data_IF_653705432858
#
_entry.id   IF_653705432858
#
_cell.length_a   1.000
_cell.length_b   1.000
_cell.length_c   1.000
_cell.angle_alpha   90.00
_cell.angle_beta   90.00
_cell.angle_gamma   90.00
#
_symmetry.space_group_name_H-M   'P 1'
#
loop_
_entity.id
_entity.type
_entity.pdbx_description
1 polymer ?
#
# COMPACT_ATOMS: atom_id res chain seq x y z
N UNK A 1 11.27 34.96 28.61
CA UNK A 1 10.68 33.52 28.81
C UNK A 1 10.05 32.69 28.48
N UNK A 2 9.73 31.62 27.81
CA UNK A 2 8.68 31.14 27.21
C UNK A 2 8.69 30.04 27.35
N UNK A 3 7.69 29.31 28.22
CA UNK A 3 7.39 28.16 28.54
C UNK A 3 7.98 27.34 27.50
N UNK A 4 8.19 26.65 27.02
CA UNK A 4 7.98 25.01 26.25
C UNK A 4 7.50 24.34 27.19
N UNK A 5 6.42 24.31 26.94
CA UNK A 5 5.14 22.93 27.20
C UNK A 5 5.56 21.88 26.30
N UNK A 6 6.42 21.13 26.57
CA UNK A 6 6.68 19.99 26.01
C UNK A 6 5.61 19.37 25.73
N UNK A 7 4.37 19.24 24.50
CA UNK A 7 2.95 18.55 24.45
C UNK A 7 3.73 17.62 23.88
N UNK A 8 3.44 16.42 24.90
CA UNK A 8 3.27 15.05 24.50
C UNK A 8 2.71 14.56 23.19
N UNK A 9 2.84 13.39 22.28
CA UNK A 9 2.29 13.12 21.26
C UNK A 9 0.66 13.06 21.53
N UNK A 10 -0.27 13.91 20.31
CA UNK A 10 -1.43 13.55 20.49
C UNK A 10 -1.83 12.35 20.51
N UNK A 11 -1.90 11.40 21.25
CA UNK A 11 -1.80 10.10 20.80
C UNK A 11 -3.50 9.85 20.50
N UNK A 12 -4.36 10.45 20.91
CA UNK A 12 -6.09 10.59 20.53
C UNK A 12 -6.04 10.64 19.08
N UNK A 13 -5.48 11.51 17.98
CA UNK A 13 -5.66 12.14 17.30
C UNK A 13 -4.19 11.18 16.14
N UNK A 14 -3.34 10.46 16.68
CA UNK A 14 -2.68 9.62 15.92
C UNK A 14 -3.46 7.96 16.20
N UNK A 15 -3.79 7.81 16.78
CA UNK A 15 -4.61 6.46 17.36
C UNK A 15 -5.80 6.61 16.43
N UNK A 16 -6.52 7.91 16.13
CA UNK A 16 -8.10 8.24 15.16
C UNK A 16 -7.62 8.03 14.18
N UNK A 17 -5.92 8.53 13.57
CA UNK A 17 -5.59 8.56 12.06
C UNK A 17 -5.22 7.46 12.07
N UNK A 18 -4.26 6.43 12.95
CA UNK A 18 -4.37 4.86 13.02
C UNK A 18 -5.33 4.14 12.23
N UNK A 19 -6.56 4.12 13.09
CA UNK A 19 -7.55 3.28 12.62
C UNK A 19 -7.88 3.59 11.42
N UNK A 20 -8.50 5.05 11.05
CA UNK A 20 -9.16 5.33 9.57
C UNK A 20 -8.29 4.84 8.88
N UNK A 21 -6.63 5.15 8.57
CA UNK A 21 -5.62 4.29 7.59
C UNK A 21 -6.24 2.74 7.67
N UNK A 22 -5.88 2.11 8.45
CA UNK A 22 -6.67 0.67 8.62
C UNK A 22 -7.53 0.39 7.79
N UNK A 23 -8.77 1.03 8.26
CA UNK A 23 -10.33 0.86 7.53
C UNK A 23 -10.00 1.03 6.06
N UNK A 24 -9.52 2.33 5.67
CA UNK A 24 -9.16 2.94 4.37
C UNK A 24 -8.75 2.25 2.99
N UNK A 25 -7.40 1.26 4.28
CA UNK A 25 -6.15 0.04 3.74
C UNK A 25 -7.33 -0.89 3.23
N UNK A 26 -8.26 -1.52 4.63
CA UNK A 26 -8.86 -2.51 4.06
C UNK A 26 -9.54 -2.51 3.07
N UNK A 27 -10.47 -1.64 2.47
CA UNK A 27 -11.67 -1.40 1.91
C UNK A 27 -10.90 -1.64 0.50
N UNK A 28 -9.74 -1.79 0.20
CA UNK A 28 -8.92 -2.14 -1.36
C UNK A 28 -8.36 -3.68 -1.09
N UNK A 29 -7.70 -3.79 -0.49
CA UNK A 29 -6.59 -4.91 0.58
C UNK A 29 -7.03 -5.70 0.70
N UNK A 30 -7.95 -5.87 1.38
CA UNK A 30 -8.98 -7.41 1.90
C UNK A 30 -9.57 -8.35 1.17
N UNK A 31 -9.96 -7.57 -0.41
CA UNK A 31 -10.36 -8.54 -1.17
C UNK A 31 -9.63 -9.74 -1.62
N UNK A 32 -8.30 -9.46 -1.68
CA UNK A 32 -7.13 -10.83 -2.36
C UNK A 32 -7.70 -11.79 -1.97
N UNK A 33 -8.57 -12.28 -1.15
CA UNK A 33 -8.69 -13.73 -0.82
C UNK A 33 -10.43 -14.06 -1.54
N UNK A 34 -11.01 -13.30 -1.69
CA UNK A 34 -12.35 -13.19 -2.78
C UNK A 34 -11.89 -13.39 -4.15
N UNK A 35 -11.27 -13.23 -4.73
CA UNK A 35 -11.29 -12.85 -5.78
C UNK A 35 -11.75 -14.16 -7.09
N UNK A 36 -11.75 -15.29 -6.49
CA UNK A 36 -12.36 -16.40 -6.99
C UNK A 36 -13.63 -16.18 -6.68
N UNK A 37 -14.00 -15.89 -5.20
CA UNK A 37 -15.78 -15.93 -4.76
C UNK A 37 -16.36 -14.87 -5.56
N UNK A 38 -16.12 -13.86 -6.04
CA UNK A 38 -16.27 -12.63 -6.94
C UNK A 38 -16.57 -13.05 -8.13
N UNK A 39 -15.42 -13.86 -8.69
CA UNK A 39 -15.16 -14.03 -10.45
C UNK A 39 -16.67 -14.99 -10.71
N UNK A 40 -17.02 -16.09 -9.16
CA UNK A 40 -17.79 -16.96 -9.57
C UNK A 40 -19.10 -16.26 -9.29
N UNK A 41 -19.63 -15.38 -8.41
CA UNK A 41 -20.75 -14.74 -7.97
C UNK A 41 -21.45 -13.49 -9.26
N UNK A 42 -19.99 -12.91 -10.07
CA UNK A 42 -20.52 -11.70 -10.61
C UNK A 42 -20.51 -12.58 -12.33
N UNK A 43 -20.19 -13.73 -12.24
CA UNK A 43 -20.31 -14.39 -13.39
C UNK A 43 -19.44 -13.84 -14.74
N UNK A 44 -17.84 -13.46 -14.28
CA UNK A 44 -16.69 -12.81 -14.94
C UNK A 44 -15.72 -13.44 -14.24
N UNK A 45 -14.83 -13.22 -15.56
CA UNK A 45 -13.06 -13.78 -15.05
C UNK A 45 -12.84 -13.33 -14.00
N UNK A 46 -11.63 -14.26 -13.41
CA UNK A 46 -10.90 -13.69 -12.01
C UNK A 46 -10.13 -12.68 -12.07
N UNK A 47 -9.78 -12.63 -13.39
CA UNK A 47 -8.01 -11.84 -14.06
C UNK A 47 -9.19 -10.43 -14.12
N UNK A 48 -10.58 -10.29 -14.76
CA UNK A 48 -11.52 -8.79 -14.53
C UNK A 48 -11.34 -8.55 -13.32
N UNK A 49 -11.65 -9.29 -11.97
CA UNK A 49 -12.22 -8.78 -10.51
C UNK A 49 -10.65 -8.52 -10.27
N UNK A 50 -9.54 -9.06 -10.60
CA UNK A 50 -8.14 -8.68 -10.11
C UNK A 50 -7.99 -7.01 -10.55
N UNK A 51 -8.56 -6.76 -11.47
CA UNK A 51 -8.64 -5.54 -11.63
C UNK A 51 -9.15 -4.17 -11.21
N UNK A 52 -9.84 -4.85 -10.22
CA UNK A 52 -10.36 -3.98 -9.72
C UNK A 52 -9.02 -3.19 -8.52
N UNK A 53 -8.18 -3.77 -8.45
CA UNK A 53 -7.08 -3.50 -7.83
C UNK A 53 -6.30 -1.99 -8.67
N UNK A 54 -6.26 -2.35 -9.78
CA UNK A 54 -5.82 -1.03 -10.86
C UNK A 54 -6.41 -0.13 -10.31
N UNK A 55 -8.06 -0.09 -10.82
CA UNK A 55 -8.94 1.10 -10.65
C UNK A 55 -9.11 1.65 -9.49
N UNK A 56 -9.27 1.17 -8.48
CA UNK A 56 -8.98 1.41 -6.83
C UNK A 56 -7.72 2.10 -6.74
N UNK A 57 -6.14 1.68 -7.16
CA UNK A 57 -5.52 2.34 -6.64
C UNK A 57 -5.07 3.66 -7.67
N UNK A 58 -5.85 3.52 -8.90
CA UNK A 58 -5.72 4.81 -9.83
C UNK A 58 -6.53 5.74 -9.15
N UNK A 59 -7.93 5.63 -8.68
CA UNK A 59 -8.72 6.55 -8.38
C UNK A 59 -8.17 7.16 -6.84
N UNK A 60 -7.66 6.15 -5.95
CA UNK A 60 -6.76 6.60 -5.03
C UNK A 60 -5.89 7.23 -5.25
N UNK A 61 -4.80 7.47 -5.90
CA UNK A 61 -3.55 7.86 -6.59
C UNK A 61 -3.79 9.48 -6.98
N UNK A 62 -4.69 9.40 -7.75
CA UNK A 62 -5.59 10.79 -8.42
C UNK A 62 -5.89 11.60 -7.42
N UNK A 63 -6.91 10.77 -6.11
CA UNK A 63 -7.84 11.93 -4.98
C UNK A 63 -7.01 12.17 -4.26
N UNK A 64 -5.54 11.24 -3.34
CA UNK A 64 -4.73 11.32 -2.55
C UNK A 64 -4.39 12.86 -3.03
N UNK A 65 -3.79 13.22 -4.21
CA UNK A 65 -3.39 14.41 -4.26
C UNK A 65 -4.19 15.70 -4.65
N UNK A 66 -5.21 15.20 -5.05
CA UNK A 66 -6.54 16.48 -4.92
C UNK A 66 -6.90 16.81 -3.82
N UNK A 67 -6.76 16.05 -2.79
CA UNK A 67 -7.21 15.39 -1.44
C UNK A 67 -6.48 16.43 -0.46
N UNK A 68 -5.37 16.97 -0.79
CA UNK A 68 -4.45 17.55 -0.34
C UNK A 68 -4.70 19.01 -0.77
N UNK A 69 -5.29 19.63 -1.68
CA UNK A 69 -5.46 20.62 -2.75
C UNK A 69 -6.55 21.01 -2.05
N UNK A 70 -7.54 20.49 -2.14
CA UNK A 70 -8.77 20.77 -1.50
C UNK A 70 -8.97 20.85 -0.19
N UNK A 71 -8.00 20.21 0.94
CA UNK A 71 -7.76 19.97 2.37
C UNK A 71 -7.17 21.84 2.90
N UNK A 72 -6.61 22.38 1.63
CA UNK A 72 -6.19 23.98 1.60
C UNK A 72 -7.13 24.79 1.18
N UNK A 73 -8.63 24.47 0.38
CA UNK A 73 -9.78 25.52 0.37
C UNK A 73 -10.33 25.26 1.45
N UNK A 74 -11.27 24.27 1.84
CA UNK A 74 -12.48 23.93 1.92
C UNK A 74 -11.82 23.28 4.00
N UNK A 75 -10.71 23.05 4.35
CA UNK A 75 -10.09 22.71 5.56
C UNK A 75 -10.18 21.32 5.51
N UNK A 76 -9.27 21.03 6.55
CA UNK A 76 -8.98 19.18 6.25
C UNK A 76 -10.53 18.18 7.15
N UNK A 77 -10.57 19.00 8.01
CA UNK A 77 -11.69 18.31 9.23
C UNK A 77 -13.19 17.79 8.42
N UNK A 78 -13.72 18.33 7.33
CA UNK A 78 -14.45 17.86 6.66
C UNK A 78 -14.49 17.07 5.51
N UNK A 79 -12.89 17.17 4.91
CA UNK A 79 -12.44 15.83 4.30
C UNK A 79 -12.17 14.62 5.02
N UNK A 80 -11.36 14.57 6.43
CA UNK A 80 -11.00 13.29 7.25
C UNK A 80 -12.47 12.49 7.81
N UNK A 81 -13.67 13.55 7.83
CA UNK A 81 -15.10 13.23 8.13
C UNK A 81 -16.06 12.40 7.14
N UNK A 82 -16.01 13.38 5.76
CA UNK A 82 -17.08 12.77 4.84
C UNK A 82 -16.40 12.01 3.62
N UNK A 83 -14.68 11.90 3.67
CA UNK A 83 -14.31 10.44 3.08
C UNK A 83 -14.86 9.49 3.49
N UNK A 84 -14.19 8.83 4.90
CA UNK A 84 -14.94 7.86 5.84
C UNK A 84 -16.27 7.38 5.58
N UNK A 85 -16.91 8.31 5.48
CA UNK A 85 -18.57 8.37 5.42
C UNK A 85 -19.06 8.01 4.13
N UNK A 86 -18.33 8.44 3.17
CA UNK A 86 -18.73 7.99 1.72
C UNK A 86 -17.86 6.80 1.26
N UNK A 87 -17.00 6.60 1.78
CA UNK A 87 -15.90 5.10 1.59
C UNK A 87 -16.99 4.03 2.38
N UNK A 88 -17.67 4.14 2.89
CA UNK A 88 -18.66 3.42 4.14
C UNK A 88 -20.04 2.74 2.66
N UNK A 89 -20.60 4.00 2.55
CA UNK A 89 -21.37 4.10 1.53
C UNK A 89 -21.14 3.73 0.67
N UNK A 90 -19.64 3.42 -0.19
CA UNK A 90 -19.71 2.98 -1.62
C UNK A 90 -19.42 1.61 -1.11
N UNK A 91 -18.90 1.11 0.37
CA UNK A 91 -19.05 -0.43 0.32
C UNK A 91 -20.26 -1.02 0.40
N UNK A 92 -21.10 -0.83 1.11
CA UNK A 92 -22.44 -0.81 1.05
C UNK A 92 -23.50 -0.82 -0.28
N UNK A 93 -22.38 -0.04 -0.99
CA UNK A 93 -23.10 0.11 -2.56
C UNK A 93 -22.81 -1.27 -3.07
N UNK A 94 -21.17 -1.20 -3.26
CA UNK A 94 -20.52 -2.67 -4.08
C UNK A 94 -21.34 -4.11 -3.46
N UNK A 95 -21.67 -4.19 -1.91
CA UNK A 95 -22.41 -5.48 -1.34
C UNK A 95 -23.77 -5.61 -1.95
N UNK A 96 -24.55 -4.14 -2.51
CA UNK A 96 -25.69 -4.43 -2.80
C UNK A 96 -25.48 -4.62 -4.45
N UNK A 97 -24.35 -4.22 -5.07
CA UNK A 97 -24.42 -4.46 -6.78
C UNK A 97 -24.58 -5.84 -7.00
N UNK A 98 -25.72 -6.23 -8.04
CA UNK A 98 -26.10 -7.66 -8.65
C UNK A 98 -25.17 -7.46 -10.01
N UNK A 99 -24.13 -6.70 -10.18
CA UNK A 99 -23.42 -6.91 -11.58
C UNK A 99 -21.42 -6.48 -11.29
N UNK A 100 -20.65 -6.92 -11.94
CA UNK A 100 -19.01 -6.58 -12.07
C UNK A 100 -19.28 -5.20 -12.70
N UNK A 101 -19.88 -4.72 -13.19
CA UNK A 101 -19.99 -3.19 -13.52
C UNK A 101 -19.94 -2.33 -12.28
N UNK A 102 -21.10 -2.16 -11.91
CA UNK A 102 -21.70 -1.51 -10.75
C UNK A 102 -20.29 -1.71 -9.35
N UNK A 103 -19.91 -3.22 -9.17
CA UNK A 103 -19.12 -3.22 -8.54
C UNK A 103 -17.85 -2.33 -8.62
N UNK A 104 -17.69 -2.37 -10.10
CA UNK A 104 -16.16 -1.94 -10.21
C UNK A 104 -16.27 -0.32 -10.25
N UNK A 105 -17.73 0.45 -10.34
CA UNK A 105 -17.80 1.92 -10.40
C UNK A 105 -17.72 2.02 -8.67
N UNK A 106 -18.49 1.25 -7.73
CA UNK A 106 -18.13 1.90 -6.50
C UNK A 106 -17.09 1.63 -6.01
N UNK A 107 -15.75 0.57 -6.51
CA UNK A 107 -15.02 0.26 -6.02
C UNK A 107 -13.54 1.44 -6.68
N UNK A 108 -13.76 2.09 -7.36
CA UNK A 108 -13.52 3.05 -8.51
C UNK A 108 -13.75 4.79 -7.27
N UNK A 109 -14.82 4.75 -6.81
CA UNK A 109 -15.28 5.88 -5.91
C UNK A 109 -14.87 5.62 -4.74
N UNK A 110 -14.91 4.20 -4.46
CA UNK A 110 -14.38 3.95 -2.95
C UNK A 110 -12.87 4.26 -2.72
N UNK A 111 -12.61 3.73 -3.93
CA UNK A 111 -10.74 3.73 -3.80
C UNK A 111 -10.84 5.29 -3.87
N UNK A 112 -10.75 6.75 -4.48
CA UNK A 112 -11.52 8.09 -4.89
C UNK A 112 -11.29 8.31 -2.88
N UNK A 113 -12.52 8.29 -2.45
CA UNK A 113 -12.39 8.22 -0.85
C UNK A 113 -11.33 8.01 -0.14
N UNK A 114 -10.86 7.06 -0.12
CA UNK A 114 -10.05 6.61 0.52
C UNK A 114 -8.90 7.26 0.53
N UNK A 115 -8.28 7.41 -1.04
CA UNK A 115 -6.88 8.23 -1.38
C UNK A 115 -7.24 9.71 -1.06
N UNK A 116 -8.56 10.69 -1.20
CA UNK A 116 -8.57 11.70 -0.52
C UNK A 116 -8.33 11.64 1.00
N UNK A 117 -8.51 10.83 2.08
CA UNK A 117 -8.52 10.61 3.59
C UNK A 117 -7.05 10.12 3.85
N UNK A 118 -6.80 9.34 2.86
CA UNK A 118 -4.94 9.12 3.40
C UNK A 118 -4.24 10.43 2.97
N UNK A 119 -4.56 11.16 1.48
CA UNK A 119 -3.95 12.27 1.13
C UNK A 119 -3.83 13.14 2.88
N UNK A 120 -4.68 13.51 3.23
CA UNK A 120 -5.45 15.15 3.90
C UNK A 120 -4.77 14.04 5.88
N UNK A 121 -5.24 12.73 6.12
CA UNK A 121 -4.51 12.68 7.56
C UNK A 121 -3.35 12.81 7.77
N UNK A 122 -2.63 12.34 6.71
CA UNK A 122 -0.62 12.74 7.29
C UNK A 122 -0.51 14.25 7.42
N UNK A 123 -0.96 15.31 6.47
CA UNK A 123 -0.84 16.29 6.50
C UNK A 123 -1.50 17.17 8.26
N UNK A 124 -2.65 16.54 8.60
CA UNK A 124 -3.21 17.29 9.65
C UNK A 124 -2.65 16.38 11.30
N UNK A 125 -2.04 15.10 11.15
CA UNK A 125 -1.36 14.82 12.27
C UNK A 125 0.27 15.26 12.22
N UNK A 126 0.83 15.74 11.02
CA UNK A 126 2.22 16.41 10.96
C UNK A 126 1.66 18.09 11.32
N UNK A 127 0.35 18.03 11.02
CA UNK A 127 0.46 19.95 11.32
C UNK A 127 0.32 19.91 13.12
N UNK A 128 0.18 18.96 13.93
CA UNK A 128 -0.38 18.38 15.31
C UNK A 128 0.95 18.60 16.06
N UNK A 129 2.39 18.12 15.60
CA UNK A 129 3.37 17.53 16.47
C UNK A 129 4.35 18.40 16.28
N UNK A 130 5.51 18.77 16.59
CA UNK A 130 6.89 19.09 16.90
C UNK A 130 7.76 18.60 15.46
N UNK A 131 8.29 18.91 14.76
CA UNK A 131 9.47 18.58 13.32
C UNK A 131 10.14 17.19 13.98
N UNK A 132 10.59 17.41 14.98
CA UNK A 132 11.41 16.63 16.14
C UNK A 132 10.78 15.14 16.68
N UNK A 133 9.37 14.84 16.29
CA UNK A 133 8.37 13.97 16.30
C UNK A 133 7.64 13.53 15.24
N UNK A 134 7.96 14.24 14.26
CA UNK A 134 6.61 13.98 13.10
C UNK A 134 7.11 12.97 12.27
N UNK A 135 8.27 12.20 12.14
CA UNK A 135 8.56 11.12 11.82
C UNK A 135 7.73 9.67 12.40
N UNK A 136 8.06 10.13 13.58
CA UNK A 136 7.35 8.83 14.64
C UNK A 136 5.71 9.28 14.37
N UNK A 137 5.35 10.15 14.99
CA UNK A 137 3.78 10.43 14.53
C UNK A 137 3.29 9.90 13.34
N UNK A 138 3.75 10.40 12.07
CA UNK A 138 3.31 9.85 10.84
C UNK A 138 4.07 8.36 10.57
N UNK A 139 4.79 7.50 11.40
CA UNK A 139 5.19 6.40 11.53
C UNK A 139 4.06 5.03 11.99
N UNK A 140 3.34 6.22 13.33
CA UNK A 140 2.15 5.21 13.98
C UNK A 140 0.95 5.56 12.61
N UNK A 141 0.84 6.19 11.72
CA UNK A 141 -0.08 6.27 10.96
C UNK A 141 -0.24 5.30 10.11
N UNK A 142 0.89 5.15 9.48
CA UNK A 142 1.44 4.17 8.72
C UNK A 142 1.20 3.02 9.34
N UNK A 143 1.64 2.52 10.57
CA UNK A 143 1.24 1.23 11.24
C UNK A 143 -0.08 0.94 10.54
N UNK A 144 -1.33 1.87 10.59
CA UNK A 144 -2.84 1.54 10.29
C UNK A 144 -2.94 0.55 8.96
N UNK A 145 -1.87 0.67 8.04
CA UNK A 145 -1.58 0.60 6.40
C UNK A 145 -1.43 -1.18 6.55
N UNK A 146 -0.17 -0.86 7.45
CA UNK A 146 0.59 -2.31 8.11
C UNK A 146 -0.06 -3.11 8.22
N UNK A 147 -1.02 -2.67 9.52
CA UNK A 147 -2.16 -4.00 9.98
C UNK A 147 -2.90 -4.35 9.38
N UNK A 148 -3.55 -3.95 8.54
CA UNK A 148 -4.48 -4.39 7.15
C UNK A 148 -4.00 -5.50 6.85
N UNK A 149 -2.39 -5.89 6.30
CA UNK A 149 -1.95 -6.92 5.75
C UNK A 149 -1.72 -8.14 7.02
N UNK A 150 -1.48 -7.85 8.16
CA UNK A 150 -1.35 -8.47 9.09
C UNK A 150 -2.33 -8.98 9.64
N UNK A 151 -3.65 -8.15 10.24
CA UNK A 151 -4.70 -8.12 10.52
C UNK A 151 -5.84 -8.59 9.54
N UNK A 152 -6.18 -7.29 9.15
CA UNK A 152 -7.14 -6.87 8.22
C UNK A 152 -7.12 -8.29 6.90
N UNK A 153 -6.32 -8.79 6.70
CA UNK A 153 -6.34 -9.88 5.26
C UNK A 153 -6.59 -11.03 6.03
N UNK A 154 -5.59 -11.69 6.38
CA UNK A 154 -6.03 -13.16 7.47
C UNK A 154 -8.00 -12.73 8.26
N UNK A 155 -7.71 -11.56 8.54
CA UNK A 155 -9.33 -11.33 9.14
C UNK A 155 -10.21 -11.75 7.74
N UNK A 156 -10.30 -11.02 7.30
CA UNK A 156 -11.10 -11.28 5.82
C UNK A 156 -11.45 -12.10 5.11
N UNK A 157 -10.38 -13.01 5.41
CA UNK A 157 -10.32 -14.51 4.83
C UNK A 157 -11.51 -15.93 6.04
N UNK A 158 -10.74 -15.45 7.49
CA UNK A 158 -11.78 -16.02 8.45
C UNK A 158 -12.66 -15.85 8.46
N UNK A 159 -13.40 -14.25 8.65
CA UNK A 159 -14.81 -13.92 8.71
C UNK A 159 -15.42 -14.37 7.63
N UNK A 160 -15.08 -13.87 6.47
CA UNK A 160 -15.80 -14.13 5.09
C UNK A 160 -15.83 -15.37 4.75
N UNK A 161 -15.09 -16.34 5.03
CA UNK A 161 -15.50 -17.72 4.88
C UNK A 161 -16.86 -17.84 5.46
N UNK A 162 -17.75 -17.44 6.31
CA UNK A 162 -18.96 -17.11 6.87
C UNK A 162 -19.60 -16.41 6.15
N UNK A 163 -19.51 -15.06 6.50
CA UNK A 163 -20.32 -13.88 5.64
C UNK A 163 -20.29 -13.88 4.28
N UNK A 164 -19.27 -14.21 3.53
CA UNK A 164 -18.66 -13.85 1.88
C UNK A 164 -18.12 -12.65 1.86
N UNK A 165 -18.07 -12.32 0.58
CA UNK A 165 -16.86 -11.14 0.33
C UNK A 165 -18.20 -9.98 0.16
N UNK A 166 -19.27 -10.35 0.18
CA UNK A 166 -20.35 -9.22 0.39
C UNK A 166 -20.79 -8.53 1.81
N UNK A 167 -20.45 -9.78 2.83
CA UNK A 167 -20.69 -9.48 3.94
C UNK A 167 -19.36 -9.01 4.41
N UNK A 168 -18.03 -9.26 4.17
CA UNK A 168 -16.82 -8.50 4.33
C UNK A 168 -16.93 -6.96 4.34
N UNK A 169 -17.23 -7.03 3.10
CA UNK A 169 -17.33 -5.24 2.61
C UNK A 169 -18.26 -4.65 3.68
N UNK A 170 -19.26 -5.27 4.49
CA UNK A 170 -20.47 -4.26 5.34
C UNK A 170 -19.28 -4.21 6.58
N UNK A 171 -18.60 -5.35 6.58
CA UNK A 171 -17.82 -5.58 7.89
C UNK A 171 -16.78 -4.15 7.96
N UNK A 172 -15.98 -4.22 7.21
CA UNK A 172 -15.25 -2.46 6.40
C UNK A 172 -16.23 -1.14 6.49
N UNK A 173 -17.08 -1.60 6.13
CA UNK A 173 -17.73 -0.11 6.15
C UNK A 173 -18.54 0.48 7.83
N UNK A 174 -18.99 -0.72 8.34
CA UNK A 174 -18.81 -0.13 9.94
C UNK A 174 -17.71 0.45 10.63
N UNK A 175 -16.21 -0.55 10.37
CA UNK A 175 -15.21 0.06 10.86
C UNK A 175 -14.77 1.31 10.21
N UNK A 176 -15.02 1.78 8.90
CA UNK A 176 -15.06 3.03 8.44
C UNK A 176 -16.28 4.08 9.09
N UNK A 177 -17.06 3.65 9.56
CA UNK A 177 -18.16 4.56 10.40
C UNK A 177 -17.36 4.45 11.64
N UNK A 178 -16.92 3.35 12.26
CA UNK A 178 -15.91 3.48 13.60
C UNK A 178 -15.19 4.46 13.78
N UNK A 179 -14.22 4.77 12.59
CA UNK A 179 -13.03 5.52 12.24
C UNK A 179 -13.65 6.85 12.10
N UNK A 180 -14.48 6.94 11.65
CA UNK A 180 -15.34 8.72 11.87
C UNK A 180 -15.85 8.68 13.03
N UNK A 181 -16.47 8.58 13.90
CA UNK A 181 -16.43 8.78 15.20
C UNK A 181 -15.57 8.93 16.04
N UNK A 182 -14.53 7.87 15.95
CA UNK A 182 -12.95 8.40 16.39
C UNK A 182 -12.15 9.82 16.17
N UNK A 183 -12.67 9.94 15.01
CA UNK A 183 -11.57 11.50 14.09
C UNK A 183 -12.57 12.70 14.05
N UNK A 184 -14.05 12.22 14.45
CA UNK A 184 -14.92 13.27 14.64
C UNK A 184 -14.71 14.10 16.13
N UNK A 185 -14.44 12.94 17.05
CA UNK A 185 -14.14 13.42 18.36
C UNK A 185 -12.44 13.80 18.90
N UNK A 186 -11.43 14.06 18.02
CA UNK A 186 -10.21 13.97 18.05
C UNK A 186 -9.88 14.99 17.22
N UNK A 187 -10.51 15.04 16.02
CA UNK A 187 -10.19 16.54 15.01
C UNK A 187 -10.92 17.78 15.28
N UNK A 188 -10.07 18.80 15.56
CA UNK A 188 -10.35 20.38 16.56
C UNK A 188 -11.64 21.05 15.17
N UNK A 189 -12.59 21.92 15.94
CA UNK A 189 -13.16 22.51 14.84
C UNK A 189 -11.97 23.65 14.01
N UNK A 190 -10.86 24.26 14.48
CA UNK A 190 -10.15 25.40 14.01
C UNK A 190 -9.02 24.17 12.91
N UNK A 191 -8.86 23.24 12.61
CA UNK A 191 -7.91 22.86 11.97
C UNK A 191 -8.36 23.27 10.66
N UNK A 192 -7.56 24.54 10.56
CA UNK A 192 -7.34 25.44 9.00
C UNK A 192 -6.26 25.08 8.38
N UNK A 193 -6.28 24.54 7.21
CA UNK A 193 -4.94 24.32 6.61
C UNK A 193 -4.17 25.10 6.65
N UNK A 194 -2.64 25.32 7.15
CA UNK A 194 -1.95 26.19 7.33
C UNK A 194 -1.84 26.61 5.68
N UNK A 195 -2.09 27.91 5.19
CA UNK A 195 -1.33 28.41 3.58
C UNK A 195 -0.22 28.35 3.95
N UNK A 196 0.38 27.44 3.05
CA UNK A 196 1.92 27.66 3.10
C UNK A 196 2.15 28.67 2.64
N UNK A 197 3.31 29.02 2.87
CA UNK A 197 4.18 30.85 2.55
C UNK A 197 4.32 30.27 1.27
N UNK A 198 3.77 31.44 0.12
CA UNK A 198 3.88 31.54 -1.45
C UNK A 198 5.50 31.72 -1.64
N UNK A 199 6.66 30.94 -1.23
CA UNK A 199 7.59 31.03 -1.52
C UNK A 199 8.11 29.84 -1.67
N UNK A 200 8.72 29.99 -3.40
CA UNK A 200 9.61 28.64 -3.82
C UNK A 200 9.30 27.91 -4.21
N UNK A 201 8.36 28.28 -5.34
CA UNK A 201 8.09 26.70 -6.78
C UNK A 201 9.40 25.64 -6.49
N UNK A 202 9.06 24.20 -5.88
CA UNK A 202 9.99 23.76 -6.45
C UNK A 202 10.55 23.35 -7.49
N UNK A 203 11.48 23.29 -8.30
CA UNK A 203 12.05 23.65 -9.60
C UNK A 203 11.80 21.80 -9.91
N UNK A 204 10.39 21.60 -10.35
CA UNK A 204 10.02 20.48 -11.08
C UNK A 204 11.31 19.65 -11.68
N UNK A 205 11.99 20.45 -12.87
CA UNK A 205 13.05 20.23 -13.58
C UNK A 205 14.56 19.24 -12.67
N UNK A 206 13.95 20.39 -11.43
CA UNK A 206 15.49 19.24 -10.68
C UNK A 206 14.94 18.21 -9.61
N UNK A 207 13.61 18.28 -9.77
CA UNK A 207 12.96 16.89 -9.57
C UNK A 207 12.44 15.84 -9.89
N UNK A 208 12.96 15.96 -11.44
CA UNK A 208 12.94 14.77 -12.68
C UNK A 208 14.05 14.90 -13.66
N UNK A 209 15.25 15.01 -12.25
CA UNK A 209 16.45 14.76 -12.83
C UNK A 209 16.74 13.36 -13.29
N UNK A 210 17.51 12.59 -14.47
CA UNK A 210 17.67 11.22 -14.75
C UNK A 210 18.17 10.21 -13.43
N UNK A 211 18.47 10.76 -12.35
CA UNK A 211 18.81 9.65 -11.45
C UNK A 211 17.49 9.37 -10.69
N UNK A 212 16.60 10.58 -10.73
CA UNK A 212 15.26 10.87 -9.59
C UNK A 212 14.45 9.84 -10.70
N UNK A 213 14.46 9.73 -11.89
CA UNK A 213 13.49 8.89 -12.75
C UNK A 213 14.00 7.66 -12.54
N UNK A 214 15.08 7.49 -12.67
CA UNK A 214 15.95 5.74 -12.56
C UNK A 214 15.35 4.97 -11.39
N UNK A 215 15.66 6.31 -9.97
CA UNK A 215 15.39 5.36 -8.59
C UNK A 215 13.37 5.24 -8.89
N UNK A 216 12.86 6.12 -9.63
CA UNK A 216 11.43 6.21 -9.45
C UNK A 216 10.96 5.00 -10.41
N UNK A 217 11.46 4.27 -11.45
CA UNK A 217 11.44 3.26 -12.47
C UNK A 217 11.32 1.75 -11.67
N UNK A 218 12.94 2.03 -10.36
CA UNK A 218 13.22 0.84 -9.62
C UNK A 218 12.17 0.73 -8.84
N UNK A 219 11.31 1.61 -8.13
CA UNK A 219 10.13 2.02 -7.59
C UNK A 219 8.85 1.30 -7.50
N UNK A 220 8.90 1.76 -9.32
CA UNK A 220 7.71 1.05 -9.72
C UNK A 220 8.09 -0.75 -9.80
N UNK A 221 9.12 -0.84 -10.45
CA UNK A 221 9.41 -2.37 -10.39
C UNK A 221 9.55 -3.46 -9.00
N UNK A 222 9.79 -2.63 -7.60
CA UNK A 222 9.87 -3.61 -6.71
C UNK A 222 8.29 -3.28 -6.28
N UNK A 223 7.55 -2.44 -6.58
CA UNK A 223 6.25 -2.32 -6.10
C UNK A 223 4.59 -3.21 -6.99
N UNK A 224 5.80 -3.64 -8.06
CA UNK A 224 5.12 -4.59 -9.17
C UNK A 224 5.49 -5.66 -8.17
N UNK A 225 6.51 -6.37 -7.69
CA UNK A 225 7.20 -7.47 -7.23
C UNK A 225 5.98 -7.91 -6.59
N UNK A 226 5.81 -6.54 -4.74
CA UNK A 226 5.33 -7.01 -3.84
C UNK A 226 3.44 -7.08 -4.45
N UNK A 227 3.12 -6.05 -5.20
CA UNK A 227 1.99 -6.16 -5.66
C UNK A 227 1.06 -7.55 -6.27
N UNK A 228 2.29 -7.98 -6.80
CA UNK A 228 1.47 -9.35 -7.49
C UNK A 228 1.62 -10.59 -6.48
N UNK A 229 2.81 -10.65 -5.43
CA UNK A 229 2.22 -11.44 -4.60
C UNK A 229 0.99 -11.19 -3.53
N UNK A 230 1.10 -10.18 -2.58
CA UNK A 230 -0.50 -9.65 -2.32
C UNK A 230 -1.77 -9.52 -2.85
N UNK A 231 -1.69 -9.44 -3.87
CA UNK A 231 -2.87 -9.50 -4.90
C UNK A 231 -3.50 -11.00 -4.86
N UNK A 232 -2.29 -11.48 -5.54
CA UNK A 232 -2.75 -13.07 -6.12
C UNK A 232 -2.10 -14.33 -5.21
N UNK A 233 -1.40 -14.13 -3.91
CA UNK A 233 -0.97 -14.93 -3.18
C UNK A 233 -2.17 -16.27 -3.11
N UNK A 234 -3.56 -15.31 -2.26
CA UNK A 234 -4.15 -15.85 -1.72
C UNK A 234 -5.16 -17.06 -2.72
N UNK A 235 -5.05 -16.30 -3.96
CA UNK A 235 -5.49 -17.25 -4.80
C UNK A 235 -4.92 -17.87 -5.49
N UNK A 236 -3.13 -17.89 -5.50
CA UNK A 236 -2.47 -19.06 -6.07
C UNK A 236 -2.52 -20.69 -5.04
N UNK A 237 -2.83 -19.70 -3.76
CA UNK A 237 -3.20 -21.16 -2.56
C UNK A 237 -4.09 -21.96 -3.16
N UNK A 238 -5.08 -21.01 -3.28
CA UNK A 238 -6.89 -21.70 -3.75
C UNK A 238 -6.71 -22.54 -4.57
N UNK A 239 -5.64 -21.97 -5.74
CA UNK A 239 -6.02 -22.84 -7.14
C UNK A 239 -5.08 -23.95 -6.97
N UNK A 240 -3.50 -23.59 -6.76
CA UNK A 240 -3.05 -24.64 -6.42
C UNK A 240 -3.21 -25.87 -5.45
N UNK A 241 -3.48 -25.60 -4.51
CA UNK A 241 -4.07 -26.59 -3.35
C UNK A 241 -5.40 -26.40 -2.78
N UNK A 242 -5.98 -25.96 -3.63
CA UNK A 242 -7.37 -26.38 -3.38
C UNK A 242 -7.69 -25.36 -1.87
N UNK A 243 -7.16 -24.49 -1.31
CA UNK A 243 -7.25 -24.42 0.12
C UNK A 243 -8.29 -23.35 0.50
N UNK A 244 -9.09 -23.82 0.93
CA UNK A 244 -10.52 -23.04 1.60
C UNK A 244 -10.49 -21.35 2.05
N UNK A 245 -11.47 -20.80 2.35
CA UNK A 245 -11.11 -19.15 2.80
C UNK A 245 -10.83 -19.47 4.34
N UNK A 246 -11.12 -20.11 5.01
CA UNK A 246 -10.42 -20.15 6.71
C UNK A 246 -9.11 -20.52 6.27
N UNK A 247 -8.68 -21.85 5.95
CA UNK A 247 -7.40 -22.22 5.29
C UNK A 247 -6.20 -21.20 5.17
N UNK A 248 -6.85 -20.10 4.38
CA UNK A 248 -6.00 -19.06 4.35
C UNK A 248 -5.51 -18.49 4.95
N UNK A 249 -6.60 -18.20 6.09
CA UNK A 249 -6.23 -17.21 6.96
C UNK A 249 -4.85 -17.04 8.03
N UNK A 250 -4.25 -18.14 7.60
CA UNK A 250 -2.57 -18.83 8.45
C UNK A 250 -1.38 -18.55 7.62
N UNK A 251 -1.64 -19.10 6.12
CA UNK A 251 -0.48 -18.50 5.09
C UNK A 251 -0.72 -16.83 4.94
N UNK A 252 -1.66 -15.95 4.97
CA UNK A 252 -1.78 -14.58 4.76
C UNK A 252 -1.09 -14.08 5.85
N UNK A 253 -1.41 -14.44 7.30
CA UNK A 253 -0.73 -13.90 8.39
C UNK A 253 0.70 -14.60 8.90
N UNK A 254 1.35 -16.08 7.83
CA UNK A 254 2.30 -16.00 7.92
C UNK A 254 3.44 -15.05 7.25
N UNK A 255 2.50 -14.44 5.73
CA UNK A 255 3.14 -13.96 4.48
C UNK A 255 3.69 -12.39 5.23
N UNK A 256 2.24 -11.92 5.91
CA UNK A 256 2.18 -10.37 6.36
C UNK A 256 3.34 -10.23 7.98
N UNK A 257 3.77 -11.52 8.44
CA UNK A 257 5.04 -11.25 9.40
C UNK A 257 5.93 -10.98 8.51
N UNK A 258 6.29 -12.04 7.52
CA UNK A 258 7.50 -11.93 6.91
C UNK A 258 7.74 -10.40 6.03
N UNK A 259 6.59 -9.65 5.89
CA UNK A 259 6.68 -7.79 5.26
C UNK A 259 6.99 -7.35 6.52
N UNK A 260 6.85 -7.78 8.32
CA UNK A 260 6.91 -6.88 8.70
C UNK A 260 8.50 -7.65 9.01
N UNK A 261 8.69 -8.52 9.60
CA UNK A 261 10.22 -8.89 9.77
C UNK A 261 11.33 -8.10 9.07
N UNK A 262 10.96 -8.29 7.53
CA UNK A 262 11.76 -7.81 6.56
C UNK A 262 11.90 -6.43 6.42
N UNK A 263 10.29 -5.64 6.56
CA UNK A 263 10.79 -4.42 6.86
C UNK A 263 11.36 -3.70 8.17
N UNK A 264 11.71 -4.15 9.35
CA UNK A 264 11.85 -4.03 10.40
C UNK A 264 13.74 -4.31 10.57
N UNK A 265 13.91 -5.60 9.86
CA UNK A 265 15.66 -5.98 9.52
C UNK A 265 16.14 -4.63 8.38
N UNK A 266 15.27 -4.45 7.61
CA UNK A 266 15.52 -3.30 6.49
C UNK A 266 16.11 -2.26 7.19
N UNK A 267 15.30 -1.58 7.95
CA UNK A 267 15.37 -0.87 8.88
C UNK A 267 16.22 -0.29 9.27
N UNK A 268 16.96 -1.61 10.02
CA UNK A 268 18.86 -1.83 11.05
C UNK A 268 19.44 -1.72 9.76
N UNK A 269 19.25 -2.35 8.67
CA UNK A 269 20.38 -2.44 7.72
C UNK A 269 20.60 -0.97 6.98
N UNK A 270 19.55 -0.25 6.67
CA UNK A 270 19.87 1.01 6.08
C UNK A 270 20.45 1.68 7.12
N UNK A 271 20.63 1.65 7.96
CA UNK A 271 21.37 2.48 8.86
C UNK A 271 22.47 2.15 9.47
N UNK A 272 23.29 0.56 9.50
CA UNK A 272 23.79 0.15 9.31
C UNK A 272 25.04 0.42 8.22
N UNK A 273 24.33 -0.23 7.22
CA UNK A 273 25.25 -0.65 5.74
C UNK A 273 25.31 1.19 5.28
N UNK A 274 26.66 1.08 4.45
CA UNK A 274 27.00 2.32 3.73
C UNK A 274 26.39 2.87 2.63
N UNK A 275 26.26 1.46 1.76
CA UNK A 275 25.75 1.51 0.46
C UNK A 275 24.37 1.01 0.57
N UNK A 276 23.22 1.86 0.64
CA UNK A 276 21.57 1.39 0.47
C UNK A 276 21.36 1.06 -0.78
N UNK A 277 21.82 1.41 -1.94
CA UNK A 277 21.45 0.84 -3.11
C UNK A 277 21.70 -0.19 -2.91
N UNK A 278 23.03 -1.36 -2.90
CA UNK A 278 23.23 -2.38 -3.13
C UNK A 278 22.26 -2.87 -2.47
N UNK A 279 22.55 -2.69 -0.88
CA UNK A 279 21.56 -3.50 0.10
C UNK A 279 19.55 -3.71 -1.17
N UNK A 280 19.55 -2.50 -0.81
CA UNK A 280 18.13 -3.10 -1.88
C UNK A 280 18.75 -4.38 -3.33
N UNK A 281 19.48 -3.48 -3.98
CA UNK A 281 19.34 -4.40 -5.52
C UNK A 281 19.52 -5.73 -5.00
N UNK A 282 20.67 -6.16 -3.77
CA UNK A 282 20.79 -7.46 -3.86
C UNK A 282 19.11 -8.06 -2.95
N UNK A 283 18.94 -7.20 -2.18
CA UNK A 283 17.26 -8.09 -1.07
C UNK A 283 16.33 -8.14 -2.63
N UNK A 284 16.04 -7.29 -3.76
CA UNK A 284 15.19 -7.67 -4.84
C UNK A 284 15.59 -8.86 -5.61
N UNK A 285 17.38 -8.85 -6.03
CA UNK A 285 17.64 -9.68 -6.63
C UNK A 285 17.01 -11.52 -5.99
N UNK A 286 17.42 -10.76 -4.52
CA UNK A 286 17.07 -12.65 -3.55
C UNK A 286 15.84 -12.86 -3.58
N UNK A 287 14.91 -11.73 -3.44
CA UNK A 287 13.15 -11.69 -3.91
C UNK A 287 13.30 -12.53 -4.86
N UNK A 288 13.55 -12.16 -6.23
CA UNK A 288 13.37 -12.25 -7.39
C UNK A 288 13.64 -14.31 -7.40
N UNK A 289 14.72 -14.27 -6.90
CA UNK A 289 14.99 -16.03 -6.76
C UNK A 289 13.73 -16.70 -5.94
N UNK A 290 13.42 -16.01 -4.97
CA UNK A 290 12.32 -16.57 -3.91
C UNK A 290 10.60 -16.81 -4.34
N UNK A 291 10.72 -15.47 -5.50
CA UNK A 291 9.50 -15.90 -6.36
C UNK A 291 9.56 -16.85 -7.45
N UNK A 292 10.40 -17.34 -7.87
CA UNK A 292 10.90 -18.09 -8.65
C UNK A 292 10.46 -19.30 -8.11
N UNK A 293 10.88 -19.74 -7.08
CA UNK A 293 10.81 -20.93 -6.59
C UNK A 293 9.27 -21.16 -5.83
N UNK A 294 8.74 -20.00 -5.45
CA UNK A 294 7.41 -20.12 -4.73
C UNK A 294 6.45 -20.69 -5.84
N UNK A 295 6.75 -20.09 -7.16
CA UNK A 295 5.29 -19.82 -8.37
C UNK A 295 5.98 -21.22 -9.09
N UNK A 296 6.81 -21.92 -9.34
CA UNK A 296 7.71 -22.92 -9.97
C UNK A 296 7.60 -24.01 -9.43
N UNK A 297 7.90 -24.49 -8.17
CA UNK A 297 7.83 -25.60 -7.53
C UNK A 297 6.99 -25.08 -6.28
N UNK A 298 5.88 -26.53 -6.32
CA UNK A 298 5.11 -26.81 -5.48
C UNK A 298 4.48 -28.24 -4.69
N UNK A 299 6.04 -28.25 -3.55
CA UNK A 299 6.27 -29.48 -2.58
C UNK A 299 5.17 -29.64 -1.76
N UNK A 300 4.20 -28.68 -1.86
CA UNK A 300 2.79 -28.88 -1.15
C UNK A 300 2.85 -27.34 0.20
N UNK A 301 1.58 -27.00 0.81
CA UNK A 301 0.98 -25.85 1.05
C UNK A 301 2.19 -25.06 2.01
N UNK A 302 2.89 -25.94 2.87
CA UNK A 302 3.41 -25.34 4.36
C UNK A 302 4.98 -25.06 3.45
N UNK A 303 5.80 -25.88 2.75
CA UNK A 303 6.25 -25.24 2.37
C UNK A 303 6.26 -23.83 1.05
N UNK A 304 5.17 -23.69 0.07
CA UNK A 304 4.81 -22.57 -0.38
C UNK A 304 4.64 -21.51 0.56
N UNK A 305 4.13 -21.79 1.86
CA UNK A 305 4.08 -20.71 2.87
C UNK A 305 5.44 -20.04 3.32
N UNK A 306 6.01 -21.37 3.47
CA UNK A 306 7.41 -20.37 3.95
C UNK A 306 8.59 -20.26 3.06
N UNK A 307 8.24 -20.36 1.62
CA UNK A 307 9.12 -19.82 0.54
C UNK A 307 8.23 -18.35 0.18
N UNK A 308 6.80 -18.31 0.58
CA UNK A 308 5.92 -17.17 0.29
C UNK A 308 6.67 -15.89 1.66
N UNK A 309 7.10 -16.22 2.75
CA UNK A 309 7.36 -15.75 4.01
C UNK A 309 8.70 -15.09 3.29
N UNK A 310 9.76 -15.74 3.05
CA UNK A 310 10.87 -15.75 2.53
C UNK A 310 10.86 -14.67 1.29
N UNK A 311 10.35 -14.62 0.52
CA UNK A 311 9.82 -14.30 -0.97
C UNK A 311 9.17 -12.79 -0.21
N UNK A 312 8.84 -12.24 0.67
CA UNK A 312 8.15 -11.26 0.97
C UNK A 312 8.66 -10.00 1.81
N UNK A 313 9.84 -11.12 2.78
CA UNK A 313 10.47 -11.03 3.84
C UNK A 313 11.50 -9.95 3.31
N UNK A 314 12.27 -10.68 2.09
CA UNK A 314 13.76 -10.25 1.03
C UNK A 314 13.07 -9.10 0.38
N UNK A 315 11.53 -8.89 -0.48
CA UNK A 315 11.10 -7.88 -0.74
C UNK A 315 11.11 -6.43 0.02
N UNK A 316 10.83 -6.75 1.48
CA UNK A 316 10.22 -5.66 2.44
C UNK A 316 11.88 -5.53 2.73
N UNK A 317 12.91 -5.90 2.98
CA UNK A 317 14.06 -5.75 3.08
C UNK A 317 14.77 -4.81 2.66
N UNK A 318 14.53 -4.80 1.23
CA UNK A 318 15.02 -3.63 0.14
C UNK A 318 14.42 -2.52 0.61
N UNK A 319 12.92 -2.04 1.21
CA UNK A 319 12.53 -1.04 0.82
C UNK A 319 12.98 0.23 1.85
N UNK A 320 13.06 -0.06 3.04
CA UNK A 320 13.81 1.31 3.89
C UNK A 320 15.33 1.70 2.85
N UNK A 321 15.75 1.16 2.63
CA UNK A 321 17.55 1.32 2.32
C UNK A 321 17.17 2.01 0.64
N UNK A 322 16.32 1.57 -0.26
CA UNK A 322 15.88 2.45 -1.30
C UNK A 322 15.04 3.72 -0.90
N UNK A 323 13.84 3.84 0.32
CA UNK A 323 13.39 4.94 0.71
C UNK A 323 14.11 6.30 0.99
N UNK A 324 15.31 5.53 1.70
CA UNK A 324 16.57 6.33 2.35
C UNK A 324 17.68 6.56 1.19
N UNK A 325 17.66 6.35 0.20
CA UNK A 325 17.97 6.59 -1.33
C UNK A 325 17.62 8.05 -1.81
N UNK A 326 16.48 7.39 -1.73
CA UNK A 326 15.55 8.21 -2.71
C UNK A 326 15.23 9.88 -1.93
N UNK A 327 15.26 9.68 -0.45
CA UNK A 327 15.47 10.68 0.44
C UNK A 327 16.29 11.74 0.51
N UNK A 328 17.78 11.21 0.12
CA UNK A 328 19.23 11.36 -0.11
C UNK A 328 19.13 12.48 -1.26
N UNK A 329 17.95 13.49 -1.55
CA UNK A 329 18.13 14.54 -3.06
C UNK A 329 17.95 16.07 -1.65
N UNK A 330 18.57 17.01 -2.44
CA UNK A 330 18.61 18.29 -1.93
C UNK A 330 17.35 18.58 -1.64
N UNK A 331 17.22 19.49 -0.69
CA UNK A 331 16.17 19.88 0.66
C UNK A 331 15.10 20.42 0.06
N UNK A 332 15.01 21.60 -1.17
CA UNK A 332 14.61 21.83 -1.82
C UNK A 332 13.31 20.92 -2.54
N UNK A 333 14.11 19.94 -3.10
CA UNK A 333 13.62 19.02 -4.02
C UNK A 333 13.01 17.95 -3.28
N UNK A 334 13.42 17.42 -2.06
CA UNK A 334 12.73 16.16 -1.48
C UNK A 334 11.47 15.92 -0.96
N UNK A 335 10.87 16.90 -0.75
CA UNK A 335 9.47 16.82 -0.92
C UNK A 335 8.94 16.15 -2.37
N UNK A 336 8.76 16.92 -2.83
CA UNK A 336 8.49 16.34 -4.48
C UNK A 336 8.78 15.23 -4.74
N UNK A 337 10.12 14.61 -4.69
CA UNK A 337 10.07 13.13 -4.96
C UNK A 337 9.93 12.49 -4.06
N UNK A 338 9.64 12.76 -2.56
CA UNK A 338 9.32 11.62 -1.70
C UNK A 338 7.14 11.60 -2.25
N UNK A 339 6.78 13.05 -2.74
CA UNK A 339 5.58 12.68 -3.13
C UNK A 339 5.41 11.81 -4.89
N UNK A 340 6.36 12.11 -5.65
CA UNK A 340 6.31 11.59 -6.70
C UNK A 340 6.44 9.81 -6.63
N UNK A 341 7.21 9.58 -5.57
CA UNK A 341 7.26 7.73 -5.29
C UNK A 341 6.22 7.76 -4.36
N UNK A 342 4.77 8.30 -4.25
CA UNK A 342 3.54 8.06 -3.78
C UNK A 342 2.77 7.68 -5.43
N UNK A 343 2.72 8.14 -6.45
CA UNK A 343 2.58 7.78 -7.57
C UNK A 343 3.37 6.96 -8.31
N UNK A 344 4.57 6.98 -8.60
CA UNK A 344 5.13 5.23 -8.67
C UNK A 344 4.69 4.39 -8.15
N UNK A 345 4.42 4.24 -6.96
CA UNK A 345 4.12 3.48 -5.90
C UNK A 345 2.50 2.79 -6.61
N UNK A 346 1.74 3.97 -6.70
CA UNK A 346 0.38 3.43 -7.34
C UNK A 346 0.20 3.10 -8.76
N UNK A 347 1.33 3.57 -9.77
CA UNK A 347 1.88 2.84 -10.90
C UNK A 347 2.23 1.36 -10.73
N UNK A 348 3.63 0.89 -9.46
CA UNK A 348 3.46 -0.43 -9.61
C UNK A 348 2.19 -0.96 -8.97
N UNK A 349 0.72 -0.74 -8.44
CA UNK A 349 -0.05 -1.54 -7.96
C UNK A 349 -0.95 -1.73 -9.22
N UNK A 350 -1.14 -0.55 -9.94
CA UNK A 350 -1.24 -1.05 -11.60
C UNK A 350 -0.93 -2.18 -12.08
N UNK A 351 0.46 -1.55 -12.47
CA UNK A 351 1.29 -3.30 -13.22
C UNK A 351 1.10 -4.34 -12.35
N UNK A 352 0.91 -4.84 -11.23
CA UNK A 352 0.65 -5.99 -10.45
C UNK A 352 -0.40 -6.23 -10.95
N UNK A 353 -1.33 -5.77 -10.59
CA UNK A 353 -3.17 -6.28 -10.58
C UNK A 353 -2.89 -6.78 -12.65
N UNK A 354 -2.83 -5.70 -13.57
CA UNK A 354 -2.59 -6.09 -14.50
C UNK A 354 -2.02 -6.70 -15.48
N UNK A 355 -0.49 -7.02 -15.33
CA UNK A 355 0.55 -8.08 -15.35
C UNK A 355 0.15 -9.58 -14.89
N UNK A 356 -0.51 -9.44 -13.52
CA UNK A 356 -0.96 -10.65 -12.73
C UNK A 356 -1.85 -11.28 -13.42
N UNK A 357 -3.48 -10.16 -14.11
CA UNK A 357 -4.45 -10.57 -14.77
C UNK A 357 -3.80 -11.03 -16.59
N UNK A 358 -2.97 -10.55 -17.04
CA UNK A 358 -2.66 -11.27 -18.08
C UNK A 358 -1.57 -12.44 -18.25
N UNK A 359 -0.82 -12.74 -16.82
CA UNK A 359 -0.17 -14.00 -16.49
C UNK A 359 -1.08 -15.06 -16.35
N UNK A 360 -2.44 -15.02 -15.90
CA UNK A 360 -3.22 -16.06 -15.79
C UNK A 360 -4.47 -16.55 -16.61
N UNK A 361 -4.37 -15.29 -17.25
CA UNK A 361 -5.33 -15.62 -18.63
C UNK A 361 -4.34 -16.54 -19.86
N UNK A 362 -2.85 -16.32 -19.40
CA UNK A 362 -2.25 -16.72 -20.75
C UNK A 362 -1.34 -18.07 -20.29
N UNK A 363 -0.50 -17.90 -19.39
CA UNK A 363 0.17 -18.80 -18.57
C UNK A 363 -0.08 -19.68 -17.42
N UNK A 364 -0.73 -19.19 -16.78
CA UNK A 364 -1.25 -19.29 -15.19
C UNK A 364 -0.35 -18.82 -14.32
N UNK A 365 -0.45 -19.45 -13.30
CA UNK A 365 0.68 -18.89 -12.28
C UNK A 365 1.88 -19.15 -12.12
N UNK A 366 2.12 -20.30 -13.35
CA UNK A 366 3.78 -20.76 -13.49
C UNK A 366 4.47 -19.20 -13.63
N UNK A 367 3.94 -18.48 -14.89
CA UNK A 367 4.39 -17.00 -15.62
C UNK A 367 4.76 -16.33 -14.32
N UNK A 368 4.00 -16.31 -13.38
CA UNK A 368 4.64 -15.26 -11.67
C UNK A 368 5.87 -15.25 -11.50
N UNK A 369 6.55 -16.44 -11.16
CA UNK A 369 7.42 -16.73 -11.20
C UNK A 369 8.75 -16.30 -12.05
N UNK A 370 9.10 -16.30 -12.81
CA UNK A 370 9.82 -15.48 -14.58
C UNK A 370 9.36 -14.32 -14.38
N UNK A 371 8.37 -13.85 -14.62
CA UNK A 371 7.71 -12.57 -14.57
C UNK A 371 8.53 -11.46 -13.28
N UNK A 372 8.05 -12.03 -12.02
CA UNK A 372 8.34 -11.68 -10.67
C UNK A 372 10.19 -11.43 -10.91
N UNK A 373 10.98 -12.70 -11.26
CA UNK A 373 12.40 -12.77 -11.51
C UNK A 373 13.09 -11.54 -12.24
N UNK A 374 12.28 -11.39 -14.10
CA UNK A 374 12.43 -10.42 -14.21
C UNK A 374 12.27 -9.30 -13.70
N UNK A 375 11.56 -8.71 -13.25
CA UNK A 375 11.33 -7.19 -12.88
C UNK A 375 11.78 -7.03 -11.52
N UNK A 376 12.86 -7.95 -11.05
CA UNK A 376 12.83 -7.77 -9.85
C UNK A 376 14.82 -7.47 -10.07
N UNK A 377 15.08 -8.54 -11.21
CA UNK A 377 16.40 -8.30 -11.47
C UNK A 377 16.47 -6.79 -12.27
N UNK A 378 15.54 -6.08 -13.05
CA UNK A 378 15.39 -4.62 -13.41
C UNK A 378 15.21 -3.59 -12.82
N UNK A 379 14.53 -4.16 -11.39
CA UNK A 379 14.74 -3.04 -10.20
C UNK A 379 15.92 -3.22 -9.99
N UNK A 380 16.94 -4.33 -9.65
CA UNK A 380 18.17 -4.62 -9.09
C UNK A 380 18.94 -4.03 -9.49
N UNK A 381 19.58 -4.14 -11.04
CA UNK A 381 19.81 -3.23 -12.29
C UNK A 381 20.15 -1.57 -12.50
N UNK A 382 18.65 -1.17 -12.14
CA UNK A 382 18.46 0.16 -11.91
C UNK A 382 18.97 0.62 -10.96
N UNK A 383 18.62 -0.15 -10.05
CA UNK A 383 19.06 0.71 -8.59
C UNK A 383 21.11 0.67 -8.19
N UNK A 384 21.74 -0.21 -8.95
CA UNK A 384 22.90 -0.26 -9.39
C UNK A 384 23.33 0.69 -10.35
N UNK A 385 23.06 1.31 -10.90
CA UNK A 385 22.90 2.24 -12.07
C UNK A 385 22.54 3.40 -11.74
N UNK A 386 22.08 3.76 -10.90
CA UNK A 386 21.70 4.67 -9.92
C UNK A 386 23.04 4.86 -8.75
N UNK A 387 23.47 4.27 -8.53
CA UNK A 387 24.73 4.15 -7.18
C UNK A 387 25.49 4.54 -8.51
N UNK A 388 26.11 3.74 -9.54
CA UNK A 388 27.51 4.48 -10.53
C UNK A 388 27.28 6.12 -10.85
N UNK A 389 25.99 6.97 -11.02
CA UNK A 389 25.91 7.88 -11.20
C UNK A 389 26.19 9.07 -10.05
N UNK A 390 27.02 8.23 -8.94
CA UNK A 390 26.70 9.17 -7.49
C UNK A 390 28.48 9.19 -7.15
N UNK A 391 28.99 8.43 -8.27
CA UNK A 391 30.69 8.46 -7.70
C UNK A 391 31.32 8.42 -9.33
N UNK A 392 30.67 9.49 -10.18
CA UNK A 392 31.04 10.09 -11.07
C UNK A 392 30.46 12.11 -10.80
#
# INVERSE_FOLDING_TARGET
MSVSSSRGLPWALIGAACFGSFAATSSGTTRAPFLLEMAQDLDVSMPLVANLVSLTATAWGITSALGGWMSDVIGRRPILIVAPIALALTLVAQAAAGSFFWVAVWAAVGGGCAGAFTGVVFAEVSSHVHDSQRGRALGWVMSGQSLTLVVGVPMAAAIGSVVGWRGWLLCVAVLSIAAVLSLFLTVGRGSAGHTRPAGARPSMRAALSPRVLGLLGTGVAERICYGLAVVYFATFMQVTYNMTLIELAVPLAVFALGNIAGTVAGGQLADRLRDRLLTFAVAMALSGVAALVLFTWHPGPAVSVAVGFVYVLLNALGRPSFMASLASVPEDVRGTVLGLNGTSASVGWIGAAALGAVMIGSVGFEGFGPLTALLALLGAGGALLSRRSRSS
#
